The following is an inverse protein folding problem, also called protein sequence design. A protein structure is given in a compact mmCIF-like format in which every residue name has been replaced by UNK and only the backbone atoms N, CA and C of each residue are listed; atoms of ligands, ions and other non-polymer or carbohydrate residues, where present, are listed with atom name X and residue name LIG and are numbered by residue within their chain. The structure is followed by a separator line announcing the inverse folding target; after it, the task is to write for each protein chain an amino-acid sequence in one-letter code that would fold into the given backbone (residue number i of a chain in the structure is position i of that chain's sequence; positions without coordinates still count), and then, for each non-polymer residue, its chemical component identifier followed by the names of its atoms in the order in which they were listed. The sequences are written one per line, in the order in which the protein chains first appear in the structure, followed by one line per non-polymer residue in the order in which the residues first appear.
data_IF_336651210027
#
_entry.id   IF_336651210027
#
_cell.length_a   1.000
_cell.length_b   1.000
_cell.length_c   1.000
_cell.angle_alpha   90.00
_cell.angle_beta   90.00
_cell.angle_gamma   90.00
#
_symmetry.space_group_name_H-M   'P 1'
#
loop_
_entity.id
_entity.type
_entity.pdbx_description
1 polymer ?
#
# COMPACT_ATOMS: atom_id res chain seq x y z
N UNK A 1 -38.02 18.17 -7.92
CA UNK A 1 -37.29 16.51 -7.18
C UNK A 1 -36.18 17.17 -7.10
N UNK A 2 -35.65 16.43 -5.69
CA UNK A 2 -34.49 16.79 -5.23
C UNK A 2 -33.60 15.78 -4.50
N UNK A 3 -32.55 15.04 -5.53
CA UNK A 3 -31.81 13.72 -4.51
C UNK A 3 -31.13 14.32 -3.43
N UNK A 4 -31.26 13.12 -2.64
CA UNK A 4 -29.69 13.64 -1.55
C UNK A 4 -28.81 12.39 -1.16
N UNK A 5 -27.61 12.68 -1.20
CA UNK A 5 -26.34 12.10 -1.86
C UNK A 5 -25.79 12.61 -1.12
N UNK A 6 -24.98 11.12 -0.29
CA UNK A 6 -24.32 11.29 0.89
C UNK A 6 -23.09 10.10 1.00
N UNK A 7 -21.97 10.65 1.08
CA UNK A 7 -20.60 9.43 1.42
C UNK A 7 -20.99 9.35 2.45
N UNK A 8 -21.45 7.14 2.94
CA UNK A 8 -21.53 6.85 4.10
C UNK A 8 -21.01 6.89 5.07
N UNK A 9 -19.88 7.57 5.18
CA UNK A 9 -18.82 7.87 6.54
C UNK A 9 -19.02 9.52 6.30
N UNK A 10 -19.27 9.77 7.45
CA UNK A 10 -18.80 11.81 7.57
C UNK A 10 -17.61 11.93 7.77
N UNK A 11 -16.91 10.80 8.09
CA UNK A 11 -15.17 10.68 8.04
C UNK A 11 -14.73 10.71 6.73
N UNK A 12 -13.84 11.06 6.15
CA UNK A 12 -12.68 11.28 4.57
C UNK A 12 -12.43 9.38 4.87
N UNK A 13 -12.43 8.65 3.76
CA UNK A 13 -11.99 7.82 3.54
C UNK A 13 -9.97 7.76 3.34
N UNK A 14 -9.64 7.51 4.34
CA UNK A 14 -8.02 7.05 4.89
C UNK A 14 -7.25 5.96 4.38
N UNK A 15 -6.71 6.08 3.09
CA UNK A 15 -6.00 5.32 1.64
C UNK A 15 -4.17 5.40 1.89
N UNK A 16 -3.44 4.71 1.83
CA UNK A 16 -1.94 4.46 1.68
C UNK A 16 -1.93 4.67 0.10
N UNK A 17 -1.07 5.33 -0.27
CA UNK A 17 -0.66 5.22 -1.73
C UNK A 17 -0.64 3.71 -2.52
N UNK A 18 -0.79 3.34 -3.24
CA UNK A 18 -1.40 2.28 -4.03
C UNK A 18 -2.36 1.09 -3.45
N UNK A 19 -3.36 2.10 -1.95
CA UNK A 19 -3.91 0.95 -1.66
C UNK A 19 -5.59 0.91 -2.33
N UNK A 20 -5.82 0.54 -2.20
CA UNK A 20 -7.32 0.07 -3.25
C UNK A 20 -8.24 -0.35 -1.58
N UNK A 21 -9.88 0.59 -1.33
CA UNK A 21 -10.62 0.23 -0.52
C UNK A 21 -12.03 0.49 -1.32
N UNK A 22 -13.14 0.52 -0.52
CA UNK A 22 -14.16 0.83 -1.47
C UNK A 22 -14.94 1.58 0.05
N UNK A 23 -15.94 2.71 -0.57
CA UNK A 23 -16.35 3.48 0.26
C UNK A 23 -17.99 3.34 -0.27
N UNK A 24 -18.91 3.58 0.07
CA UNK A 24 -20.46 3.64 0.18
C UNK A 24 -21.53 5.57 0.02
N UNK A 25 -22.04 4.90 -1.26
CA UNK A 25 -22.43 5.99 -1.26
C UNK A 25 -23.80 5.74 -0.89
N UNK A 26 -24.95 6.64 -0.29
CA UNK A 26 -26.18 6.66 0.45
C UNK A 26 -27.14 7.34 -0.97
N UNK A 27 -28.29 6.77 -1.37
CA UNK A 27 -28.61 7.92 -2.37
C UNK A 27 -30.23 8.05 -1.85
N UNK A 28 -31.30 9.19 -1.28
CA UNK A 28 -33.05 9.06 -1.78
C UNK A 28 -33.21 9.80 -2.22
N UNK A 29 -34.47 10.67 -2.68
CA UNK A 29 -35.19 11.72 -3.48
C UNK A 29 -36.33 12.52 -2.42
N UNK A 30 -36.50 13.37 -2.51
CA UNK A 30 -37.28 14.12 -2.20
C UNK A 30 -38.43 14.17 -3.05
N UNK A 31 -39.67 13.45 -2.73
CA UNK A 31 -41.02 13.07 -3.81
C UNK A 31 -40.88 11.66 -4.22
N UNK A 32 -41.80 12.16 -5.42
CA UNK A 32 -41.78 10.27 -5.92
C UNK A 32 -40.50 9.70 -6.39
N UNK A 33 -40.44 8.56 -6.06
CA UNK A 33 -39.60 7.27 -6.67
C UNK A 33 -39.22 7.59 -8.21
N UNK A 34 -37.73 7.99 -8.36
CA UNK A 34 -37.25 7.34 -9.68
C UNK A 34 -36.69 5.66 -9.65
N UNK A 35 -37.70 5.37 -10.79
CA UNK A 35 -37.51 3.90 -11.30
C UNK A 35 -36.03 3.72 -11.50
N UNK A 36 -35.47 1.96 -11.98
CA UNK A 36 -34.15 1.83 -12.05
C UNK A 36 -33.98 2.68 -13.00
N UNK A 37 -32.43 2.84 -13.31
CA UNK A 37 -31.71 3.33 -14.75
C UNK A 37 -31.63 5.18 -14.78
N UNK A 38 -31.46 5.87 -13.06
CA UNK A 38 -30.88 6.97 -13.04
C UNK A 38 -29.54 6.61 -13.57
N UNK A 39 -28.81 7.91 -13.82
CA UNK A 39 -27.61 7.73 -13.97
C UNK A 39 -26.82 8.42 -12.83
N UNK A 40 -26.11 7.47 -12.15
CA UNK A 40 -25.28 7.93 -10.70
C UNK A 40 -23.10 8.04 -11.47
N UNK A 41 -23.25 9.87 -11.42
CA UNK A 41 -21.52 10.05 -11.81
C UNK A 41 -21.11 9.89 -10.69
N UNK A 42 -19.80 9.43 -10.52
CA UNK A 42 -18.89 9.41 -9.69
C UNK A 42 -17.13 9.88 -9.88
N UNK A 43 -17.09 11.09 -9.64
CA UNK A 43 -15.59 11.79 -9.62
C UNK A 43 -14.99 11.82 -8.81
N UNK A 44 -13.87 11.04 -8.59
CA UNK A 44 -12.63 10.71 -7.89
C UNK A 44 -11.92 12.30 -7.87
N UNK A 45 -11.55 12.84 -6.35
CA UNK A 45 -9.99 13.27 -6.59
C UNK A 45 -8.87 13.44 -6.99
N UNK A 46 -7.57 14.24 -7.89
CA UNK A 46 -6.47 13.77 -7.79
C UNK A 46 -5.73 12.92 -7.03
N UNK A 47 -5.00 12.16 -7.33
CA UNK A 47 -4.65 11.27 -6.64
C UNK A 47 -5.18 9.63 -6.62
N UNK A 48 -6.72 9.94 -6.83
CA UNK A 48 -7.41 8.48 -6.77
C UNK A 48 -8.16 7.86 -8.40
N UNK A 49 -8.25 6.82 -8.20
CA UNK A 49 -8.70 6.07 -9.98
C UNK A 49 -9.80 5.10 -9.63
N UNK A 50 -10.34 4.73 -10.39
CA UNK A 50 -11.18 3.55 -10.05
C UNK A 50 -10.15 2.53 -10.57
N UNK A 51 -10.01 1.09 -9.86
CA UNK A 51 -9.18 0.46 -10.30
C UNK A 51 -9.43 -0.67 -11.46
N UNK A 52 -9.32 -1.06 -12.62
CA UNK A 52 -9.44 -1.49 -13.86
C UNK A 52 -10.60 -2.55 -13.58
N UNK A 53 -10.69 -3.40 -13.12
CA UNK A 53 -11.62 -4.52 -12.45
C UNK A 53 -11.59 -3.92 -10.91
N UNK A 54 -12.41 -2.88 -10.70
CA UNK A 54 -12.98 -2.72 -9.73
C UNK A 54 -14.61 -2.27 -10.14
N UNK A 55 -14.95 -3.21 -9.32
CA UNK A 55 -16.60 -3.32 -9.63
C UNK A 55 -17.54 -2.56 -8.75
N UNK A 56 -18.59 -2.27 -8.98
CA UNK A 56 -19.72 -1.02 -8.04
C UNK A 56 -20.67 -2.20 -7.63
N UNK A 57 -20.87 -2.31 -6.50
CA UNK A 57 -21.71 -3.12 -6.22
C UNK A 57 -23.24 -2.51 -5.44
N UNK A 58 -24.21 -2.77 -5.47
CA UNK A 58 -25.54 -2.28 -4.60
C UNK A 58 -25.62 -3.40 -3.61
N UNK A 59 -25.85 -2.48 -2.77
CA UNK A 59 -26.27 -3.75 -1.17
C UNK A 59 -27.49 -3.24 -0.28
N UNK A 60 -28.35 -4.21 -0.24
CA UNK A 60 -29.17 -3.76 0.58
C UNK A 60 -29.04 -4.84 1.71
N UNK A 61 -29.13 -4.53 3.07
CA UNK A 61 -28.77 -5.64 3.73
C UNK A 61 -29.97 -6.10 4.05
N UNK A 62 -31.28 -5.38 4.48
CA UNK A 62 -32.53 -6.17 4.84
C UNK A 62 -33.17 -6.94 4.35
N UNK A 63 -32.59 -7.07 2.37
CA UNK A 63 -33.28 -8.06 1.52
C UNK A 63 -32.19 -9.31 1.46
N UNK A 64 -30.59 -9.16 1.85
CA UNK A 64 -29.45 -9.57 1.57
C UNK A 64 -29.05 -9.69 0.23
N UNK A 65 -29.36 -8.56 -0.52
CA UNK A 65 -28.78 -8.05 -1.62
C UNK A 65 -27.32 -7.92 -1.56
N UNK A 66 -26.64 -8.42 -2.13
CA UNK A 66 -25.46 -8.21 -2.65
C UNK A 66 -24.69 -8.32 -3.99
N UNK A 67 -25.01 -7.78 -5.08
CA UNK A 67 -25.03 -8.01 -6.30
C UNK A 67 -23.92 -6.52 -7.07
N UNK A 68 -22.83 -6.88 -8.11
CA UNK A 68 -22.03 -5.76 -8.94
C UNK A 68 -23.18 -5.09 -9.79
N UNK A 69 -23.11 -3.83 -10.15
CA UNK A 69 -23.20 -3.15 -11.19
C UNK A 69 -22.99 -2.83 -12.07
N UNK A 70 -23.42 -3.04 -13.91
CA UNK A 70 -22.92 -2.46 -14.92
C UNK A 70 -22.07 -1.20 -14.75
N UNK A 71 -21.08 -1.05 -15.54
CA UNK A 71 -20.79 0.04 -15.51
C UNK A 71 -20.80 0.93 -16.50
N UNK A 72 -21.58 1.99 -16.93
CA UNK A 72 -21.80 2.53 -18.16
C UNK A 72 -21.03 3.26 -18.62
N UNK A 73 -19.99 3.68 -18.31
CA UNK A 73 -18.49 4.60 -19.01
C UNK A 73 -17.66 4.73 -17.69
N UNK A 74 -16.57 5.18 -18.19
CA UNK A 74 -15.31 5.16 -17.42
C UNK A 74 -14.58 6.31 -18.19
N UNK A 75 -14.32 7.53 -17.58
CA UNK A 75 -13.29 8.36 -18.37
C UNK A 75 -11.69 7.59 -18.65
N UNK A 76 -10.83 8.53 -19.43
CA UNK A 76 -10.06 7.75 -19.54
C UNK A 76 -8.97 7.59 -18.92
N UNK A 77 -8.83 8.75 -18.05
CA UNK A 77 -8.00 8.79 -16.60
C UNK A 77 -8.55 8.24 -15.13
N UNK A 78 -9.15 7.66 -15.48
CA UNK A 78 -9.87 6.55 -14.33
C UNK A 78 -10.56 7.07 -13.42
N UNK A 79 -10.69 8.23 -13.30
CA UNK A 79 -11.03 9.03 -12.34
C UNK A 79 -12.73 9.54 -12.39
N UNK A 80 -13.42 9.14 -13.33
CA UNK A 80 -14.59 9.20 -13.49
C UNK A 80 -15.43 8.03 -13.93
N UNK A 81 -16.56 7.46 -12.83
CA UNK A 81 -17.46 6.41 -13.69
C UNK A 81 -18.80 6.50 -13.34
N UNK A 82 -19.23 5.79 -14.72
CA UNK A 82 -20.81 6.16 -14.82
C UNK A 82 -21.71 5.12 -14.37
N UNK A 83 -22.39 4.67 -13.41
CA UNK A 83 -23.50 3.99 -13.35
C UNK A 83 -24.96 3.92 -13.60
N UNK A 84 -25.73 2.90 -13.42
CA UNK A 84 -27.04 2.89 -12.99
C UNK A 84 -27.80 2.76 -12.00
N UNK A 85 -28.21 3.75 -11.43
CA UNK A 85 -29.12 3.35 -10.19
C UNK A 85 -30.02 1.96 -10.13
N UNK A 86 -30.33 1.11 -9.58
CA UNK A 86 -31.37 -0.25 -9.15
C UNK A 86 -32.90 0.56 -8.77
N UNK A 87 -32.87 1.87 -8.46
CA UNK A 87 -34.24 2.30 -7.86
C UNK A 87 -34.32 3.49 -6.97
N UNK A 88 -34.44 4.78 -6.81
CA UNK A 88 -33.87 5.65 -5.48
C UNK A 88 -35.35 6.14 -5.02
N UNK A 89 -35.69 5.51 -3.83
CA UNK A 89 -36.82 5.73 -3.31
C UNK A 89 -36.65 7.24 -2.29
N UNK A 90 -38.03 7.12 -1.45
CA UNK A 90 -38.08 8.16 -0.69
C UNK A 90 -37.02 8.13 0.82
N UNK A 91 -36.75 7.18 0.67
CA UNK A 91 -35.45 6.91 2.12
C UNK A 91 -34.21 5.68 1.87
N UNK A 92 -33.39 5.54 2.10
CA UNK A 92 -32.58 4.99 1.38
C UNK A 92 -32.72 3.12 1.62
N UNK A 93 -33.01 2.35 0.93
CA UNK A 93 -33.09 1.09 0.44
C UNK A 93 -31.87 0.09 0.74
N UNK A 94 -30.75 1.01 0.73
CA UNK A 94 -29.76 0.42 0.03
C UNK A 94 -28.19 1.65 -0.24
N UNK A 95 -27.10 1.00 -0.40
CA UNK A 95 -26.24 1.92 -0.52
C UNK A 95 -25.49 0.95 -1.76
N UNK A 96 -24.86 1.86 -2.56
CA UNK A 96 -23.78 1.65 -3.64
C UNK A 96 -22.16 1.85 -3.44
N UNK A 97 -21.58 0.04 -3.44
CA UNK A 97 -19.86 0.50 -2.68
C UNK A 97 -19.67 0.41 -3.78
N UNK A 98 -18.51 1.00 -3.91
CA UNK A 98 -17.40 1.52 -5.12
C UNK A 98 -15.97 1.83 -4.77
N UNK A 99 -15.38 0.78 -5.66
CA UNK A 99 -13.88 0.76 -5.76
C UNK A 99 -13.32 2.03 -5.86
N UNK A 100 -12.44 2.16 -4.92
CA UNK A 100 -11.00 3.05 -4.94
C UNK A 100 -9.61 2.94 -4.92
N UNK A 101 -8.17 3.10 -6.10
CA UNK A 101 -7.59 2.97 -5.51
C UNK A 101 -6.16 4.56 -5.59
N UNK A 102 -5.65 4.60 -4.14
CA UNK A 102 -4.88 5.74 -4.19
C UNK A 102 -3.32 5.29 -5.23
N UNK A 103 -3.57 6.39 -6.29
CA UNK A 103 -2.29 6.43 -7.29
C UNK A 103 -1.10 6.13 -6.46
N UNK A 104 0.11 4.74 -6.53
CA UNK A 104 1.43 4.64 -6.02
C UNK A 104 2.34 5.85 -5.15
N UNK A 105 1.95 7.10 -6.81
CA UNK A 105 2.51 8.46 -6.47
C UNK A 105 1.31 9.39 -5.91
N UNK A 106 0.31 9.39 -5.53
CA UNK A 106 -0.15 9.75 -4.76
C UNK A 106 -0.04 10.68 -3.38
N UNK A 107 0.59 11.85 -3.50
CA UNK A 107 0.80 12.98 -2.81
C UNK A 107 0.03 13.39 -1.57
N UNK A 108 0.50 12.69 0.03
CA UNK A 108 -0.70 12.71 1.08
C UNK A 108 -1.30 13.84 1.09
N UNK A 109 -2.48 14.18 1.80
CA UNK A 109 -3.46 15.22 2.25
C UNK A 109 -4.47 14.80 1.89
N UNK A 110 -5.31 15.80 2.07
CA UNK A 110 -6.82 15.70 1.92
C UNK A 110 -7.33 16.16 0.47
N UNK A 111 -7.96 15.23 -0.04
CA UNK A 111 -8.69 15.09 -1.18
C UNK A 111 -10.01 15.48 -1.44
N UNK A 112 -10.64 16.48 -1.86
CA UNK A 112 -12.29 16.71 -1.98
C UNK A 112 -12.72 17.27 -3.29
N UNK A 113 -13.63 16.91 -3.82
CA UNK A 113 -14.55 17.29 -4.97
C UNK A 113 -15.71 17.55 -4.32
N UNK A 114 -16.35 18.64 -4.84
CA UNK A 114 -17.27 19.61 -4.70
C UNK A 114 -18.55 18.89 -5.45
N UNK A 115 -18.30 18.23 -6.87
CA UNK A 115 -19.21 17.57 -7.46
C UNK A 115 -18.70 16.10 -7.82
N UNK A 116 -18.51 15.64 -6.48
CA UNK A 116 -17.42 14.66 -6.15
C UNK A 116 -18.67 13.05 -6.52
N UNK A 117 -19.86 13.07 -6.63
CA UNK A 117 -20.88 12.57 -6.88
C UNK A 117 -22.20 13.64 -7.54
N UNK A 118 -22.48 12.95 -8.55
CA UNK A 118 -23.94 13.74 -9.26
C UNK A 118 -24.98 12.63 -10.14
N UNK A 119 -25.90 13.30 -10.12
CA UNK A 119 -27.10 12.43 -10.08
C UNK A 119 -28.20 13.57 -10.49
N UNK A 120 -28.24 13.29 -12.01
CA UNK A 120 -29.35 14.70 -12.64
C UNK A 120 -28.46 16.21 -12.60
N UNK A 121 -29.15 16.55 -11.63
CA UNK A 121 -28.51 18.36 -11.48
C UNK A 121 -28.34 18.56 -10.03
N UNK A 122 -28.46 17.31 -8.86
CA UNK A 122 -27.77 17.08 -7.69
C UNK A 122 -26.47 16.85 -8.03
N UNK A 123 -25.40 17.65 -6.79
CA UNK A 123 -24.17 17.42 -6.72
C UNK A 123 -23.89 17.00 -5.12
N UNK A 124 -23.07 16.27 -4.78
CA UNK A 124 -22.14 15.96 -3.51
C UNK A 124 -21.04 16.25 -3.38
N UNK A 125 -20.27 16.71 -2.46
CA UNK A 125 -18.81 16.23 -2.47
C UNK A 125 -18.55 14.85 -1.99
N UNK A 126 -16.97 14.31 -2.48
CA UNK A 126 -16.39 13.32 -2.11
C UNK A 126 -15.78 13.97 -0.91
N UNK A 127 -15.05 13.04 -0.41
CA UNK A 127 -13.58 13.44 1.09
C UNK A 127 -13.22 12.04 1.05
N UNK A 128 -11.60 12.48 0.40
CA UNK A 128 -10.62 11.06 1.01
C UNK A 128 -9.40 11.94 1.51
N UNK A 129 -8.66 10.87 2.13
CA UNK A 129 -6.98 11.49 2.44
C UNK A 129 -6.47 10.38 2.06
N UNK A 130 -5.48 10.75 1.66
CA UNK A 130 -4.48 9.87 1.52
C UNK A 130 -3.03 10.05 2.13
N UNK A 131 -2.76 9.10 2.92
CA UNK A 131 -2.07 8.87 4.15
C UNK A 131 -0.48 8.94 3.52
N UNK A 132 0.68 9.38 4.36
CA UNK A 132 1.72 9.46 4.43
C UNK A 132 2.08 7.94 3.62
N UNK A 133 2.80 7.51 2.90
CA UNK A 133 3.29 6.11 2.43
C UNK A 133 3.89 5.79 4.16
N UNK A 134 3.87 4.61 4.18
CA UNK A 134 4.07 3.84 5.84
C UNK A 134 5.15 2.97 5.27
N UNK A 135 6.54 3.18 6.39
CA UNK A 135 7.37 2.11 6.51
C UNK A 135 6.70 1.00 5.84
N UNK A 136 7.23 0.33 5.25
CA UNK A 136 7.34 -1.61 5.21
C UNK A 136 8.56 -2.81 5.94
N UNK A 137 8.29 -3.64 6.33
CA UNK A 137 9.09 -4.59 6.82
C UNK A 137 10.23 -5.00 5.37
N UNK A 138 11.26 -5.07 5.58
CA UNK A 138 11.92 -5.12 4.45
C UNK A 138 12.89 -5.68 5.26
N UNK A 139 13.56 -7.44 4.75
CA UNK A 139 14.17 -8.22 4.77
C UNK A 139 15.20 -8.48 3.79
N UNK A 140 16.84 -8.65 4.15
CA UNK A 140 17.81 -8.77 3.41
C UNK A 140 19.03 -9.86 4.09
N UNK A 141 19.09 -11.01 3.06
CA UNK A 141 20.15 -12.34 3.41
C UNK A 141 21.04 -11.85 2.45
N UNK A 142 22.15 -12.89 2.86
CA UNK A 142 23.00 -13.26 2.02
C UNK A 142 23.91 -14.41 2.70
N UNK A 143 24.17 -14.97 1.76
CA UNK A 143 26.20 -15.43 2.56
C UNK A 143 27.27 -15.14 1.63
N UNK A 144 27.87 -14.60 2.76
CA UNK A 144 29.33 -13.89 1.97
C UNK A 144 30.58 -14.99 2.26
N UNK A 145 31.36 -15.03 0.92
CA UNK A 145 32.49 -16.23 0.94
C UNK A 145 33.68 -15.13 1.71
N UNK A 146 34.51 -15.90 1.90
CA UNK A 146 35.74 -15.13 3.19
C UNK A 146 37.21 -14.25 1.93
N UNK A 147 36.29 -14.21 0.43
CA UNK A 147 36.93 -13.07 0.10
C UNK A 147 35.71 -12.05 -0.46
N UNK A 148 34.71 -11.87 0.47
CA UNK A 148 33.50 -11.09 0.05
C UNK A 148 32.89 -11.18 -0.83
N UNK A 149 32.58 -12.11 -1.75
CA UNK A 149 31.78 -12.56 -2.49
C UNK A 149 31.26 -12.51 -2.41
N UNK A 150 29.53 -12.29 -3.08
CA UNK A 150 27.96 -12.68 -2.39
C UNK A 150 28.21 -13.77 -3.39
N UNK A 151 27.77 -14.97 -2.20
CA UNK A 151 27.65 -16.73 -2.84
C UNK A 151 25.83 -16.57 -2.95
N UNK A 152 25.24 -16.22 -2.45
CA UNK A 152 24.01 -16.28 -2.14
C UNK A 152 23.43 -14.66 -1.81
N UNK A 153 21.72 -14.61 -1.93
CA UNK A 153 21.01 -13.27 -1.72
C UNK A 153 21.20 -12.33 -2.98
N UNK A 154 21.24 -11.09 -2.69
CA UNK A 154 20.71 -9.80 -3.45
C UNK A 154 20.06 -8.54 -2.39
N UNK A 155 20.46 -7.08 -2.72
CA UNK A 155 20.04 -6.54 -2.14
C UNK A 155 20.71 -5.43 -0.92
N UNK A 156 22.22 -6.16 -1.28
CA UNK A 156 23.59 -5.37 -0.61
C UNK A 156 24.43 -5.99 -1.46
N UNK A 157 25.65 -5.12 -1.30
CA UNK A 157 27.27 -5.15 -1.74
C UNK A 157 28.14 -5.85 -0.34
N UNK A 158 28.76 -6.68 -0.63
CA UNK A 158 29.93 -7.05 0.45
C UNK A 158 31.35 -6.15 0.16
N UNK A 159 32.10 -5.63 1.03
CA UNK A 159 33.74 -5.36 1.01
C UNK A 159 34.26 -5.31 2.23
N UNK A 160 35.31 -6.24 1.49
CA UNK A 160 36.60 -6.40 2.98
C UNK A 160 37.41 -5.34 2.85
N UNK A 161 37.27 -5.07 4.30
CA UNK A 161 38.42 -3.86 5.16
C UNK A 161 39.37 -4.21 6.21
N UNK A 162 40.37 -4.98 5.61
CA UNK A 162 41.11 -5.18 6.69
C UNK A 162 41.21 -6.38 7.12
N UNK A 163 42.18 -7.01 8.25
CA UNK A 163 42.14 -8.49 8.90
C UNK A 163 40.76 -9.21 8.53
N UNK A 164 39.77 -8.96 9.26
CA UNK A 164 38.78 -9.61 9.67
C UNK A 164 37.27 -8.87 9.38
N UNK A 165 37.35 -7.65 8.94
CA UNK A 165 36.62 -6.87 8.93
C UNK A 165 35.41 -7.28 7.20
N UNK A 166 33.99 -7.32 7.13
CA UNK A 166 33.76 -7.13 6.21
C UNK A 166 32.15 -5.80 6.64
N UNK A 167 32.40 -4.75 5.13
CA UNK A 167 31.36 -4.14 4.87
C UNK A 167 29.95 -4.74 4.60
N UNK A 168 29.06 -4.58 4.65
CA UNK A 168 27.75 -5.33 4.14
C UNK A 168 26.97 -3.36 4.15
N UNK A 169 26.80 -2.87 2.89
CA UNK A 169 25.94 -1.80 2.12
C UNK A 169 24.64 -2.40 1.77
N UNK A 170 23.78 -1.71 2.33
CA UNK A 170 22.61 -2.14 1.61
C UNK A 170 21.94 -1.77 0.60
N UNK A 171 21.36 -2.22 -0.77
CA UNK A 171 21.18 -1.30 -2.21
C UNK A 171 19.76 -0.25 -1.93
N UNK A 172 19.23 -0.32 -1.19
CA UNK A 172 18.06 0.99 -0.63
C UNK A 172 18.25 0.30 0.92
N UNK A 173 18.31 1.97 1.43
CA UNK A 173 18.78 2.28 3.26
C UNK A 173 17.24 1.42 3.65
N UNK A 174 17.75 1.18 4.76
CA UNK A 174 16.36 1.29 6.13
C UNK A 174 15.80 2.37 6.28
N UNK A 175 14.34 2.91 7.02
CA UNK A 175 14.32 3.93 7.27
C UNK A 175 14.91 4.49 9.02
N UNK A 176 15.40 3.25 9.43
CA UNK A 176 15.86 3.15 11.21
C UNK A 176 17.10 2.15 10.77
N UNK A 177 18.41 1.81 11.74
CA UNK A 177 19.27 0.60 11.99
C UNK A 177 18.45 -0.52 12.00
N UNK A 178 18.24 -1.08 11.05
CA UNK A 178 17.81 -2.75 10.97
C UNK A 178 18.61 -3.71 12.07
N UNK A 179 17.89 -4.61 12.74
CA UNK A 179 18.30 -5.75 13.46
C UNK A 179 18.88 -6.55 12.28
N UNK A 180 20.45 -6.98 12.99
CA UNK A 180 21.11 -7.59 11.82
C UNK A 180 21.54 -8.68 12.64
N UNK A 181 21.46 -10.12 12.47
CA UNK A 181 21.94 -11.13 12.72
C UNK A 181 22.73 -11.80 11.92
N UNK A 182 24.03 -12.61 12.10
CA UNK A 182 25.23 -12.65 11.57
C UNK A 182 26.16 -13.74 12.21
N UNK A 183 25.59 -15.09 11.70
CA UNK A 183 26.17 -16.54 11.89
C UNK A 183 27.28 -17.29 11.10
N UNK A 184 28.80 -17.56 11.52
CA UNK A 184 29.45 -18.52 10.69
C UNK A 184 28.66 -19.48 9.82
N UNK A 185 29.64 -19.58 8.55
CA UNK A 185 29.24 -20.47 7.27
C UNK A 185 29.65 -21.71 7.30
N UNK A 186 30.80 -21.49 8.14
CA UNK A 186 31.70 -22.92 8.31
C UNK A 186 31.13 -23.85 9.24
N UNK A 187 30.82 -24.78 8.61
CA UNK A 187 30.44 -26.06 9.73
C UNK A 187 31.46 -26.14 11.52
N UNK A 188 32.18 -25.58 11.36
CA UNK A 188 32.69 -25.49 12.88
C UNK A 188 32.08 -24.60 14.48
N UNK A 189 31.57 -25.51 15.11
CA UNK A 189 30.59 -24.77 15.97
C UNK A 189 31.00 -23.60 17.14
N UNK A 190 32.30 -23.36 16.94
CA UNK A 190 33.07 -22.42 17.59
C UNK A 190 33.75 -21.46 16.61
N UNK A 191 33.14 -21.37 15.45
CA UNK A 191 33.73 -19.63 14.78
C UNK A 191 32.91 -18.43 15.41
N UNK A 192 34.00 -17.47 15.15
CA UNK A 192 33.57 -16.16 15.65
C UNK A 192 32.65 -15.31 14.79
N UNK A 193 31.84 -14.81 14.54
CA UNK A 193 30.71 -13.52 13.94
C UNK A 193 30.12 -12.72 14.89
N UNK A 194 30.83 -11.51 14.81
CA UNK A 194 30.30 -10.23 15.66
C UNK A 194 29.83 -9.20 14.92
N UNK A 195 28.58 -8.90 14.98
CA UNK A 195 27.77 -7.25 14.23
C UNK A 195 28.38 -6.50 15.04
N UNK A 196 29.29 -5.64 14.60
CA UNK A 196 30.60 -4.14 15.13
C UNK A 196 29.63 -3.65 15.23
N UNK A 197 28.72 -2.90 14.30
CA UNK A 197 27.77 -1.94 13.92
C UNK A 197 27.04 -2.05 12.74
N UNK A 198 25.75 -1.04 13.34
CA UNK A 198 24.50 -1.17 12.38
C UNK A 198 24.16 0.24 11.91
N UNK A 199 23.95 0.82 10.44
CA UNK A 199 23.17 2.11 10.42
C UNK A 199 22.05 1.45 9.04
N UNK A 200 21.81 2.54 9.09
CA UNK A 200 20.14 2.67 7.93
C UNK A 200 21.18 2.26 6.65
N UNK A 201 21.92 2.16 6.58
CA UNK A 201 22.71 2.07 4.91
C UNK A 201 23.78 0.64 5.30
N UNK A 202 24.42 0.71 6.31
CA UNK A 202 25.49 -0.50 5.91
C UNK A 202 25.21 -1.05 7.27
N UNK A 203 26.48 -2.33 7.34
CA UNK A 203 26.22 -3.09 8.81
C UNK A 203 27.78 -3.45 8.48
N UNK A 204 28.42 -3.68 9.82
CA UNK A 204 29.85 -3.91 9.95
C UNK A 204 30.12 -5.68 10.62
N UNK A 205 30.59 -6.38 10.00
CA UNK A 205 31.14 -7.66 10.60
C UNK A 205 32.34 -8.10 10.84
N UNK A 206 32.52 -8.44 11.85
CA UNK A 206 34.01 -8.97 11.90
C UNK A 206 34.05 -10.48 11.99
N UNK A 207 34.95 -10.98 11.49
CA UNK A 207 34.93 -12.70 11.66
C UNK A 207 36.10 -12.91 12.50
N UNK A 208 36.29 -14.37 13.25
CA UNK A 208 37.41 -14.82 13.73
C UNK A 208 37.60 -16.49 13.47
N UNK A 209 38.47 -17.46 13.89
CA UNK A 209 38.72 -18.52 13.65
C UNK A 209 38.28 -18.98 15.18
N UNK A 210 37.86 -20.07 15.49
CA UNK A 210 37.47 -21.08 16.62
C UNK A 210 38.63 -20.65 17.35
N UNK A 211 39.81 -20.73 17.32
CA UNK A 211 40.79 -20.12 18.08
C UNK A 211 40.49 -18.54 18.64
N UNK A 212 40.09 -18.09 18.22
CA UNK A 212 39.94 -16.59 18.42
C UNK A 212 40.63 -15.93 17.18
N UNK A 213 41.41 -16.58 16.60
CA UNK A 213 41.96 -15.76 15.80
C UNK A 213 41.07 -14.68 14.50
N UNK A 214 41.86 -13.30 14.40
CA UNK A 214 40.87 -12.57 13.77
C UNK A 214 41.55 -12.98 12.22
N UNK A 215 40.34 -13.01 11.31
CA UNK A 215 41.25 -13.74 10.07
C UNK A 215 39.29 -13.80 9.50
N UNK A 216 39.34 -13.76 7.56
CA UNK A 216 38.39 -13.71 6.69
C UNK A 216 37.88 -15.30 6.83
N UNK A 217 36.75 -15.12 7.26
CA UNK A 217 35.85 -16.61 7.13
C UNK A 217 34.44 -16.55 6.68
N UNK A 218 33.96 -17.14 5.67
CA UNK A 218 32.56 -17.33 4.99
C UNK A 218 31.62 -16.96 6.76
N UNK A 219 30.23 -16.16 5.94
CA UNK A 219 29.02 -16.35 6.99
C UNK A 219 28.03 -16.07 6.23
N UNK A 220 26.92 -15.94 7.28
CA UNK A 220 25.55 -15.79 6.70
C UNK A 220 24.95 -14.46 7.53
N UNK A 221 24.22 -13.81 6.72
CA UNK A 221 23.50 -13.10 7.61
C UNK A 221 22.03 -12.88 7.08
N UNK A 222 21.36 -11.94 8.36
CA UNK A 222 19.86 -11.43 8.17
C UNK A 222 20.06 -10.17 8.79
N UNK A 223 19.47 -8.75 7.54
CA UNK A 223 19.10 -7.96 8.29
C UNK A 223 17.47 -7.56 8.06
N UNK A 224 16.75 -7.23 8.90
CA UNK A 224 15.26 -7.09 9.28
C UNK A 224 15.43 -5.34 9.93
N UNK A 225 14.54 -4.49 9.49
CA UNK A 225 13.95 -3.19 9.84
C UNK A 225 12.91 -2.98 8.65
N UNK A 226 12.49 -1.59 9.38
CA UNK A 226 11.94 -0.60 8.10
C UNK A 226 12.32 -0.69 7.34
N UNK A 227 11.93 -0.13 6.09
CA UNK A 227 12.17 0.63 4.63
C UNK A 227 11.10 1.55 4.11
N UNK A 228 11.79 2.39 3.12
CA UNK A 228 10.45 2.82 2.60
C UNK A 228 9.78 2.21 1.85
N UNK A 229 8.62 2.16 1.46
CA UNK A 229 7.73 1.59 0.63
C UNK A 229 8.55 1.50 -0.80
N UNK A 230 8.31 0.26 -1.64
CA UNK A 230 8.61 0.29 -2.62
C UNK A 230 7.92 0.96 -3.83
N UNK A 231 7.96 1.70 -4.39
CA UNK A 231 7.01 2.67 -4.97
C UNK A 231 7.93 1.53 -6.83
#
# INVERSE_FOLDING_TARGET
MAFHITQGNPTPLILQPGANASFTIEVYVDGNPVGPGEIIQVKLPEGLVFPPTGEIRFINLDSGVNRPLPIESRDPDGRLVRFKAEGIGNKPEGFYSVNVLAAPTAAPGDRTVTDGLTIGATSAKLSFRVSAPQPVERRVYGTIGANANIISGSGFTAVWGGTSTFTITFTRPFTSPPVVVATAAQGSATAIVTVASVSTTTAVIYTASTSGTWGRLPFHFIAMGLAAPQV
#
